data_IF_382871573950
#
_entry.id   IF_382871573950
#
_cell.length_a   1.000
_cell.length_b   1.000
_cell.length_c   1.000
_cell.angle_alpha   90.00
_cell.angle_beta   90.00
_cell.angle_gamma   90.00
#
_symmetry.space_group_name_H-M   'P 1'
#
loop_
_entity.id
_entity.type
_entity.pdbx_description
1 polymer ?
#
# COMPACT_ATOMS: atom_id res chain seq x y z
N UNK A 1 11.27 -14.97 26.44
CA UNK A 1 10.49 -13.68 27.19
C UNK A 1 10.10 -12.94 25.85
N UNK A 2 9.33 -12.54 24.95
CA UNK A 2 8.93 -11.74 24.02
C UNK A 2 8.72 -10.50 24.61
N UNK A 3 9.22 -9.57 24.40
CA UNK A 3 8.53 -8.00 24.50
C UNK A 3 7.87 -7.78 24.10
N UNK A 4 6.77 -7.34 24.40
CA UNK A 4 5.53 -6.89 22.98
C UNK A 4 5.92 -5.43 23.04
N UNK A 5 6.21 -5.23 21.94
CA UNK A 5 6.50 -3.65 21.39
C UNK A 5 4.93 -3.03 21.26
N UNK A 6 4.77 -1.89 22.35
CA UNK A 6 4.01 -1.41 22.16
C UNK A 6 3.93 -0.32 21.22
N UNK A 7 3.18 -0.10 20.25
CA UNK A 7 3.25 0.83 19.30
C UNK A 7 2.34 2.06 19.40
N UNK A 8 3.05 3.04 19.74
CA UNK A 8 2.47 4.05 20.02
C UNK A 8 1.67 5.34 18.45
N UNK A 9 1.30 4.48 17.60
CA UNK A 9 0.95 5.10 16.67
C UNK A 9 -0.02 4.65 15.48
N UNK A 10 -0.76 4.63 14.33
CA UNK A 10 -1.15 4.01 13.92
C UNK A 10 -0.57 3.00 12.87
N UNK A 11 -1.03 1.69 12.82
CA UNK A 11 0.31 1.21 11.73
C UNK A 11 -0.02 1.50 10.30
N UNK A 12 1.00 1.80 9.55
CA UNK A 12 0.60 1.96 7.76
C UNK A 12 0.31 0.61 7.22
N UNK A 13 -1.06 0.11 6.46
CA UNK A 13 -1.34 -0.71 5.78
C UNK A 13 -0.90 -0.77 4.57
N UNK A 14 -0.54 -2.03 3.89
CA UNK A 14 -0.35 -2.28 2.61
C UNK A 14 -1.14 -3.32 2.18
N UNK A 15 -2.27 -3.58 1.47
CA UNK A 15 -2.61 -4.55 0.57
C UNK A 15 -2.11 -5.06 -0.81
N UNK A 16 -1.60 -6.61 -0.67
CA UNK A 16 -0.92 -6.99 -2.12
C UNK A 16 -2.60 -7.60 -2.32
N UNK A 17 -2.38 -8.51 -3.54
CA UNK A 17 -3.69 -9.42 -4.15
C UNK A 17 -4.27 -8.85 -4.95
N UNK A 18 -5.68 -9.34 -5.53
CA UNK A 18 -6.62 -9.13 -6.07
C UNK A 18 -7.37 -8.03 -5.53
N UNK A 19 -7.90 -7.18 -6.58
CA UNK A 19 -8.72 -5.77 -5.90
C UNK A 19 -8.49 -4.51 -5.24
N UNK A 20 -6.98 -4.65 -4.63
CA UNK A 20 -6.51 -4.17 -4.00
C UNK A 20 -6.71 -2.49 -4.04
N UNK A 21 -6.42 -2.20 -5.31
CA UNK A 21 -6.90 -0.82 -5.72
C UNK A 21 -8.59 -0.34 -5.04
N UNK A 22 -9.63 -1.11 -5.12
CA UNK A 22 -10.46 -0.75 -5.03
C UNK A 22 -10.92 -1.05 -2.92
N UNK A 23 -10.06 -1.70 -2.58
CA UNK A 23 -10.42 -1.79 -1.23
C UNK A 23 -9.81 -0.93 -0.74
N UNK A 24 -8.54 -0.34 -1.18
CA UNK A 24 -7.53 0.82 -0.59
C UNK A 24 -9.18 2.00 -1.18
N UNK A 25 -9.79 2.24 -1.89
CA UNK A 25 -9.92 3.26 -1.96
C UNK A 25 -11.45 3.25 -1.02
N UNK A 26 -11.78 2.58 -1.28
CA UNK A 26 -13.01 2.08 0.12
C UNK A 26 -12.83 2.53 1.58
N UNK A 27 -11.39 1.70 2.24
CA UNK A 27 -10.90 2.66 3.18
C UNK A 27 -10.99 3.74 3.21
N UNK A 28 -10.43 4.51 2.54
CA UNK A 28 -9.99 5.91 2.65
C UNK A 28 -11.43 6.42 2.44
N UNK A 29 -12.32 6.11 1.43
CA UNK A 29 -13.99 6.45 1.41
C UNK A 29 -14.90 6.76 2.60
N UNK A 30 -14.88 5.07 3.07
CA UNK A 30 -15.41 4.55 3.86
C UNK A 30 -15.26 5.22 5.62
N UNK A 31 -13.96 5.08 5.73
CA UNK A 31 -13.28 5.86 6.95
C UNK A 31 -12.40 6.91 6.88
N UNK A 32 -12.83 7.95 6.57
CA UNK A 32 -11.74 8.79 6.17
C UNK A 32 -11.43 9.22 7.77
N UNK A 33 -12.03 9.20 8.55
CA UNK A 33 -11.03 9.49 10.37
C UNK A 33 -10.09 8.27 10.24
N UNK A 34 -9.87 7.48 9.95
CA UNK A 34 -8.75 6.47 9.94
C UNK A 34 -7.88 5.80 9.05
N UNK A 35 -7.83 6.72 7.44
CA UNK A 35 -7.76 5.82 6.90
C UNK A 35 -7.42 7.11 5.79
N UNK A 36 -5.89 7.08 5.38
CA UNK A 36 -5.72 7.83 4.37
C UNK A 36 -4.11 7.14 3.64
N UNK A 37 -4.31 8.01 2.67
CA UNK A 37 -2.88 8.09 1.49
C UNK A 37 -2.31 9.12 2.61
N UNK A 38 -0.56 8.54 1.68
CA UNK A 38 0.41 9.82 2.01
C UNK A 38 0.77 10.50 0.57
N UNK A 39 1.20 11.65 0.47
CA UNK A 39 1.37 12.54 -0.52
C UNK A 39 2.88 11.84 -1.27
N UNK A 40 2.96 11.24 -2.49
CA UNK A 40 4.36 11.02 -3.06
C UNK A 40 4.96 12.12 -3.36
N UNK A 41 6.03 11.99 -4.36
CA UNK A 41 7.30 12.73 -4.54
C UNK A 41 7.38 12.70 -5.89
N UNK A 42 7.77 13.51 -7.14
CA UNK A 42 8.03 13.12 -8.17
C UNK A 42 8.75 14.65 -8.45
N UNK A 43 10.38 14.02 -9.61
CA UNK A 43 10.76 15.00 -10.87
C UNK A 43 9.83 15.67 -11.34
N UNK A 44 8.87 14.85 -11.77
CA UNK A 44 7.97 15.77 -13.28
C UNK A 44 7.86 16.50 -12.77
N UNK A 45 7.42 17.68 -14.06
CA UNK A 45 6.84 19.28 -13.95
C UNK A 45 5.31 18.50 -13.30
N UNK A 46 5.32 19.78 -12.79
CA UNK A 46 3.47 20.09 -12.42
C UNK A 46 3.15 20.37 -13.32
N UNK A 47 1.62 19.99 -13.26
CA UNK A 47 0.64 20.10 -14.64
C UNK A 47 -0.50 21.23 -14.07
N UNK A 48 -0.91 21.89 -14.95
CA UNK A 48 -1.73 23.28 -14.60
C UNK A 48 -2.61 23.12 -13.13
N UNK A 49 -2.98 21.87 -13.40
CA UNK A 49 -4.68 21.22 -12.23
C UNK A 49 -4.04 20.14 -10.84
N UNK A 50 -2.51 20.27 -11.08
CA UNK A 50 -1.98 19.70 -9.63
C UNK A 50 -1.62 21.13 -8.82
N UNK A 51 -1.69 20.60 -7.56
CA UNK A 51 -1.28 21.20 -7.08
C UNK A 51 0.01 20.05 -5.84
N UNK A 52 1.22 21.32 -5.93
CA UNK A 52 2.10 20.98 -4.49
C UNK A 52 1.57 20.48 -3.41
N UNK A 53 1.97 19.38 -2.55
CA UNK A 53 1.63 18.87 -1.29
C UNK A 53 0.34 18.51 -1.12
N UNK A 54 -0.35 18.04 -2.07
CA UNK A 54 -1.84 17.52 -2.54
C UNK A 54 -1.42 16.10 -3.59
N UNK A 55 -1.48 16.71 -4.44
CA UNK A 55 -1.18 15.31 -6.29
C UNK A 55 0.24 14.94 -5.60
N UNK A 56 1.51 15.63 -5.70
CA UNK A 56 2.46 15.12 -5.27
C UNK A 56 3.42 16.31 -4.69
N UNK A 57 4.82 15.90 -4.06
CA UNK A 57 5.65 16.68 -3.48
C UNK A 57 6.77 16.91 -4.85
N UNK A 58 6.32 18.32 -5.51
CA UNK A 58 7.15 18.14 -6.90
C UNK A 58 8.47 18.98 -6.75
N UNK A 59 9.67 17.63 -6.58
CA UNK A 59 10.70 17.48 -5.95
C UNK A 59 12.01 18.17 -7.44
N UNK A 60 12.95 18.58 -6.84
CA UNK A 60 14.29 18.36 -7.53
C UNK A 60 14.54 17.34 -8.10
N UNK A 61 14.86 17.06 -9.46
CA UNK A 61 15.69 15.67 -9.53
C UNK A 61 17.20 15.05 -8.58
N UNK A 62 17.82 15.96 -8.86
CA UNK A 62 19.12 16.06 -7.85
C UNK A 62 19.06 15.58 -6.84
N UNK A 63 18.28 16.76 -5.71
CA UNK A 63 18.01 16.36 -4.63
C UNK A 63 17.03 15.45 -4.71
N UNK A 64 15.83 15.04 -5.13
CA UNK A 64 15.89 13.52 -4.74
C UNK A 64 16.70 12.50 -5.09
N UNK A 65 17.68 12.46 -5.71
CA UNK A 65 18.65 11.34 -6.34
C UNK A 65 19.23 11.17 -4.83
N UNK A 66 19.87 12.30 -3.98
CA UNK A 66 20.50 11.94 -2.80
C UNK A 66 19.57 11.65 -1.83
N UNK A 67 18.42 12.24 -1.69
CA UNK A 67 17.61 11.93 -0.79
C UNK A 67 16.98 10.42 -0.92
N UNK A 68 17.02 9.43 -2.39
CA UNK A 68 16.94 8.17 -2.19
C UNK A 68 18.27 7.52 -1.68
N UNK A 69 19.70 7.87 -2.78
CA UNK A 69 21.14 7.53 -1.86
C UNK A 69 21.19 7.55 -0.33
N UNK A 70 20.05 8.30 0.41
CA UNK A 70 20.19 9.07 1.63
C UNK A 70 19.07 7.74 2.59
N UNK A 71 18.92 6.79 1.76
CA UNK A 71 17.49 5.76 2.10
C UNK A 71 16.14 6.69 2.60
N UNK A 72 16.00 8.19 2.63
CA UNK A 72 14.59 8.83 3.05
C UNK A 72 13.05 8.42 2.29
N UNK A 73 13.46 7.14 0.99
CA UNK A 73 12.07 6.75 0.63
C UNK A 73 12.01 5.37 1.21
N UNK A 74 10.71 4.96 1.33
CA UNK A 74 10.33 3.37 1.58
C UNK A 74 10.52 2.56 0.08
N UNK A 75 10.46 3.75 -1.39
CA UNK A 75 10.22 3.01 -2.26
C UNK A 75 10.10 4.24 -3.16
N UNK A 76 11.55 4.00 -4.03
CA UNK A 76 11.28 4.95 -5.69
C UNK A 76 11.55 4.30 -6.75
N UNK A 77 11.17 4.98 -7.72
CA UNK A 77 11.50 4.26 -9.11
C UNK A 77 11.53 5.39 -10.49
N UNK A 78 12.03 5.04 -11.41
CA UNK A 78 12.16 5.65 -12.15
C UNK A 78 10.39 5.63 -13.64
N UNK A 79 9.55 6.43 -13.93
CA UNK A 79 8.58 5.83 -15.03
C UNK A 79 8.87 7.35 -16.12
N UNK A 80 9.27 7.33 -16.99
CA UNK A 80 9.22 7.89 -18.51
C UNK A 80 10.17 8.95 -18.18
N UNK A 81 11.42 8.91 -17.71
CA UNK A 81 12.60 9.99 -17.42
C UNK A 81 12.20 10.60 -16.09
N UNK A 82 11.70 10.30 -14.78
CA UNK A 82 10.70 11.02 -14.13
C UNK A 82 10.64 10.32 -12.64
N UNK A 83 11.44 10.47 -11.58
CA UNK A 83 11.53 9.62 -10.56
C UNK A 83 10.03 10.15 -9.73
N UNK A 84 9.84 8.93 -9.38
CA UNK A 84 8.68 8.95 -8.30
C UNK A 84 9.17 8.49 -7.00
N UNK A 85 8.26 8.87 -5.93
CA UNK A 85 8.70 8.12 -4.85
C UNK A 85 7.85 8.71 -3.42
N UNK A 86 7.54 7.25 -2.83
CA UNK A 86 7.46 7.50 -1.62
C UNK A 86 8.09 7.72 0.05
N UNK A 87 8.18 8.76 0.34
CA UNK A 87 9.30 9.18 1.58
C UNK A 87 8.80 8.64 2.69
N UNK A 88 9.47 8.42 3.87
CA UNK A 88 9.07 7.66 4.93
C UNK A 88 9.01 8.69 5.88
N UNK A 89 9.30 10.79 5.57
CA UNK A 89 8.15 11.11 6.34
C UNK A 89 6.76 11.37 5.40
N UNK A 90 6.59 11.35 4.56
CA UNK A 90 5.22 11.71 3.98
C UNK A 90 4.34 10.24 4.81
N UNK A 91 4.70 9.29 5.06
CA UNK A 91 4.12 8.21 5.92
C UNK A 91 3.90 8.53 7.30
N UNK A 92 5.04 8.96 7.84
CA UNK A 92 5.13 9.59 9.22
C UNK A 92 4.13 10.86 9.37
N UNK A 93 3.77 12.02 8.71
CA UNK A 93 3.04 12.88 8.58
C UNK A 93 1.39 12.17 8.63
N UNK A 94 0.94 10.90 7.70
CA UNK A 94 -0.36 10.51 7.97
C UNK A 94 -0.33 10.27 9.65
N UNK A 95 0.48 9.16 10.31
CA UNK A 95 0.86 8.71 11.28
C UNK A 95 0.58 9.50 12.48
N UNK A 96 0.79 10.41 12.49
CA UNK A 96 0.94 11.82 13.34
C UNK A 96 -0.28 12.33 13.33
N UNK A 97 -0.93 12.55 12.14
CA UNK A 97 -2.56 13.01 12.45
C UNK A 97 -3.47 11.77 12.68
N UNK A 98 -3.26 10.90 13.29
CA UNK A 98 -3.56 9.29 14.24
C UNK A 98 -4.39 8.77 12.86
N UNK A 99 -4.07 8.73 11.59
CA UNK A 99 -4.49 7.89 10.63
C UNK A 99 -3.64 6.58 10.27
N UNK A 100 -3.90 5.36 9.77
CA UNK A 100 -3.39 4.41 9.41
C UNK A 100 -2.62 4.65 7.50
N UNK A 101 -1.68 4.94 7.58
CA UNK A 101 -2.06 5.59 6.22
C UNK A 101 -1.26 3.87 5.04
N UNK A 102 -2.56 4.03 4.18
CA UNK A 102 -2.42 2.95 2.87
C UNK A 102 -1.48 3.57 2.10
N UNK A 103 -0.95 2.22 1.84
CA UNK A 103 0.43 2.29 0.90
C UNK A 103 0.29 1.50 -0.23
N UNK A 104 0.36 1.90 -1.46
CA UNK A 104 0.21 1.57 -2.89
C UNK A 104 1.82 1.61 -3.44
N UNK A 105 2.32 0.25 -2.62
CA UNK A 105 3.94 -0.04 -2.88
C UNK A 105 4.42 -1.50 -3.31
N UNK A 106 4.93 -1.58 -3.44
CA UNK A 106 5.75 -3.57 -3.80
C UNK A 106 6.18 -3.78 -2.14
N UNK A 107 6.39 -5.28 -2.45
CA UNK A 107 6.86 -6.31 -1.45
C UNK A 107 8.03 -5.17 -0.87
N UNK A 108 9.03 -4.83 -1.32
CA UNK A 108 10.08 -4.62 -0.69
C UNK A 108 10.17 -3.51 -0.02
N UNK A 109 9.17 -2.28 -0.38
CA UNK A 109 9.03 -1.57 0.81
C UNK A 109 8.61 -1.78 2.43
N UNK A 110 8.22 -3.28 2.61
CA UNK A 110 7.83 -3.63 3.98
C UNK A 110 9.18 -3.62 4.52
N UNK A 111 10.56 -3.83 4.41
CA UNK A 111 11.59 -4.05 5.03
C UNK A 111 11.86 -2.81 5.15
N UNK A 112 11.58 -1.60 4.15
CA UNK A 112 12.38 -0.20 4.51
C UNK A 112 11.58 0.23 5.57
N UNK A 113 10.10 -0.14 5.73
CA UNK A 113 9.10 0.44 6.73
C UNK A 113 9.44 -0.12 8.04
N UNK A 114 9.84 -1.14 8.16
CA UNK A 114 10.22 -2.47 9.37
C UNK A 114 11.96 -1.30 9.97
N UNK A 115 12.98 -1.11 9.29
CA UNK A 115 14.16 -0.62 8.84
C UNK A 115 14.21 0.66 9.54
N UNK A 116 12.94 1.21 9.67
CA UNK A 116 12.87 2.90 9.67
C UNK A 116 11.65 2.60 11.39
N UNK A 117 11.19 1.68 11.93
CA UNK A 117 10.34 1.41 12.80
C UNK A 117 8.81 1.80 12.70
N UNK A 118 8.57 1.57 11.40
CA UNK A 118 7.21 1.92 11.44
C UNK A 118 6.10 0.63 10.93
N UNK A 119 6.52 -0.24 11.21
CA UNK A 119 5.94 -1.52 11.35
C UNK A 119 5.00 -1.92 10.55
N UNK A 120 4.53 -2.06 9.65
CA UNK A 120 3.20 -2.55 8.77
C UNK A 120 2.19 -3.42 9.09
N UNK A 121 1.27 -3.37 8.78
CA UNK A 121 0.20 -4.28 8.86
C UNK A 121 0.10 -4.84 7.33
N UNK A 122 0.44 -6.08 6.82
CA UNK A 122 0.25 -6.45 5.82
C UNK A 122 -0.56 -6.73 5.20
N UNK A 123 -1.54 -7.07 4.60
CA UNK A 123 -2.76 -7.77 4.09
C UNK A 123 -2.32 -8.66 2.46
N UNK A 124 -2.39 -9.49 2.25
CA UNK A 124 -2.91 -10.33 1.27
C UNK A 124 -3.91 -10.82 1.09
N UNK A 125 -4.80 -10.32 -0.29
CA UNK A 125 -6.18 -10.94 -0.55
C UNK A 125 -5.78 -11.73 -1.73
N UNK A 126 -6.32 -12.90 -1.64
CA UNK A 126 -6.15 -14.00 -2.18
C UNK A 126 -7.38 -14.43 -3.25
N UNK A 127 -7.35 -14.04 -4.29
CA UNK A 127 -8.34 -14.61 -5.28
C UNK A 127 -8.80 -16.10 -5.16
N UNK A 128 -9.89 -16.80 -5.02
CA UNK A 128 -10.51 -17.66 -4.59
C UNK A 128 -10.49 -18.51 -6.22
N UNK A 129 -11.01 -18.01 -6.82
CA UNK A 129 -10.88 -18.52 -8.65
C UNK A 129 -11.31 -16.61 -9.62
N UNK A 130 -11.00 -16.83 -11.01
CA UNK A 130 -11.08 -16.03 -11.71
C UNK A 130 -12.72 -15.41 -11.70
N UNK A 131 -13.60 -16.04 -11.57
CA UNK A 131 -15.37 -15.73 -11.46
C UNK A 131 -14.96 -14.74 -10.06
N UNK A 132 -14.51 -15.20 -9.13
CA UNK A 132 -14.20 -14.07 -7.80
C UNK A 132 -13.97 -12.79 -7.97
N UNK A 133 -12.84 -12.79 -9.16
CA UNK A 133 -12.38 -11.27 -9.31
C UNK A 133 -13.01 -11.06 -10.48
N UNK A 134 -13.50 -11.57 -11.75
CA UNK A 134 -14.55 -10.63 -12.18
C UNK A 134 -15.78 -9.91 -11.68
N UNK A 135 -16.31 -10.70 -10.42
CA UNK A 135 -17.56 -10.22 -9.75
C UNK A 135 -17.01 -8.95 -8.89
N UNK A 136 -15.99 -8.61 -8.48
CA UNK A 136 -15.33 -7.84 -8.19
C UNK A 136 -14.68 -6.69 -8.30
N UNK A 137 -14.30 -6.72 -9.70
CA UNK A 137 -13.68 -5.74 -10.00
C UNK A 137 -14.95 -4.42 -11.03
N UNK A 138 -16.38 -4.86 -10.74
CA UNK A 138 -17.55 -4.44 -11.13
C UNK A 138 -17.63 -4.77 -12.58
N UNK A 139 -18.66 -4.01 -13.25
CA UNK A 139 -19.28 -4.68 -14.52
C UNK A 139 -18.43 -4.73 -15.88
N UNK A 140 -17.20 -4.09 -15.92
CA UNK A 140 -16.29 -3.62 -17.02
C UNK A 140 -15.30 -4.48 -16.93
N UNK A 141 -15.37 -5.56 -15.91
CA UNK A 141 -14.13 -6.70 -15.78
C UNK A 141 -14.03 -7.59 -17.00
N UNK A 142 -13.12 -8.08 -17.11
CA UNK A 142 -12.66 -8.68 -18.57
C UNK A 142 -11.69 -10.01 -18.13
N UNK A 143 -12.28 -11.12 -19.02
CA UNK A 143 -12.08 -12.22 -18.44
C UNK A 143 -10.97 -12.60 -18.72
N UNK A 144 -9.65 -11.96 -19.48
CA UNK A 144 -8.69 -11.99 -19.72
C UNK A 144 -7.77 -10.99 -19.30
N UNK A 145 -7.99 -10.07 -18.40
CA UNK A 145 -7.87 -9.13 -17.15
C UNK A 145 -7.55 -10.07 -16.16
N UNK A 146 -8.65 -10.63 -15.53
CA UNK A 146 -8.99 -11.46 -14.46
C UNK A 146 -8.11 -12.35 -14.50
N UNK A 147 -7.57 -13.72 -15.65
CA UNK A 147 -6.66 -14.52 -15.63
C UNK A 147 -5.39 -14.32 -15.15
N UNK A 148 -5.15 -12.50 -16.09
CA UNK A 148 -3.79 -12.31 -15.84
C UNK A 148 -3.50 -11.96 -14.42
N UNK A 149 -4.44 -11.29 -13.67
CA UNK A 149 -4.73 -10.96 -12.06
C UNK A 149 -4.35 -12.45 -11.47
N UNK A 150 -5.57 -13.46 -11.62
CA UNK A 150 -5.41 -14.67 -10.62
C UNK A 150 -3.82 -15.35 -11.04
N UNK A 151 -3.34 -15.76 -12.64
CA UNK A 151 -2.37 -15.88 -12.52
C UNK A 151 -1.25 -15.40 -11.46
N UNK A 152 -0.78 -13.94 -11.85
CA UNK A 152 -0.25 -12.87 -10.99
C UNK A 152 -0.29 -13.19 -8.91
N UNK A 153 -1.76 -13.21 -9.17
CA UNK A 153 -1.78 -13.63 -7.44
C UNK A 153 -0.88 -14.92 -6.95
N UNK A 154 -0.95 -16.06 -7.86
CA UNK A 154 -0.20 -17.07 -7.05
C UNK A 154 1.37 -16.52 -6.62
N UNK A 155 1.91 -16.20 -7.56
CA UNK A 155 3.39 -15.68 -7.31
C UNK A 155 3.65 -14.91 -6.77
N UNK A 156 2.67 -13.82 -6.57
CA UNK A 156 2.29 -12.88 -5.37
C UNK A 156 2.61 -13.52 -3.86
N UNK A 157 1.79 -14.02 -3.76
CA UNK A 157 1.37 -15.13 -2.56
C UNK A 157 2.65 -16.16 -2.18
N UNK A 158 3.27 -16.40 -3.34
CA UNK A 158 4.76 -17.03 -2.81
C UNK A 158 5.73 -16.16 -2.24
N UNK A 159 5.56 -14.85 -3.15
CA UNK A 159 6.78 -14.26 -2.64
C UNK A 159 6.37 -13.57 -1.18
N UNK A 160 5.91 -13.36 -0.87
CA UNK A 160 5.22 -12.29 0.32
C UNK A 160 5.03 -14.11 1.34
N UNK A 161 4.34 -15.02 1.21
CA UNK A 161 5.26 -15.99 2.50
C UNK A 161 6.22 -16.78 2.43
N UNK A 162 7.54 -16.67 1.03
CA UNK A 162 8.75 -16.92 1.18
C UNK A 162 9.14 -15.56 2.06
N UNK A 163 8.96 -14.22 2.09
CA UNK A 163 10.05 -13.11 3.06
C UNK A 163 9.41 -12.93 4.11
N UNK A 164 7.80 -12.94 3.86
CA UNK A 164 7.08 -11.72 5.06
C UNK A 164 5.93 -13.09 6.01
N UNK A 165 6.38 -14.22 5.67
CA UNK A 165 5.34 -15.13 6.44
C UNK A 165 4.69 -14.40 7.73
N UNK A 166 5.67 -13.90 8.75
CA UNK A 166 5.22 -13.80 9.84
C UNK A 166 4.64 -12.39 10.00
N UNK A 167 4.22 -11.34 8.91
CA UNK A 167 3.97 -10.02 8.90
C UNK A 167 2.82 -9.78 8.45
N UNK A 168 2.30 -10.94 7.56
CA UNK A 168 0.78 -11.04 6.52
C UNK A 168 -0.25 -11.65 7.37
N UNK A 169 -1.30 -11.03 7.60
CA UNK A 169 -2.31 -11.87 6.91
C UNK A 169 -2.79 -11.99 5.84
N UNK A 170 -2.98 -13.04 5.62
CA UNK A 170 -3.66 -14.32 4.45
C UNK A 170 -5.47 -13.82 5.07
N UNK A 171 -6.16 -13.06 4.11
CA UNK A 171 -7.77 -13.07 3.80
C UNK A 171 -8.14 -13.63 2.88
N UNK A 172 -8.84 -14.84 3.23
CA UNK A 172 -9.44 -15.97 1.98
C UNK A 172 -10.55 -15.86 2.17
N UNK A 173 -11.80 -14.51 1.23
CA UNK A 173 -12.89 -14.12 1.89
C UNK A 173 -13.42 -14.39 0.41
N UNK A 174 -14.66 -14.73 0.56
CA UNK A 174 -16.29 -14.77 -0.70
C UNK A 174 -16.50 -13.58 -1.31
N UNK A 175 -15.95 -12.15 -0.97
CA UNK A 175 -16.60 -11.12 -1.63
C UNK A 175 -15.34 -10.08 -1.05
N UNK A 176 -15.78 -8.63 -1.59
CA UNK A 176 -14.81 -7.36 -1.70
C UNK A 176 -14.92 -7.09 -0.12
N UNK A 177 -16.17 -7.02 0.04
CA UNK A 177 -16.94 -6.22 1.15
C UNK A 177 -16.08 -6.95 2.80
N UNK A 178 -16.29 -8.58 2.33
CA UNK A 178 -15.51 -9.23 3.31
C UNK A 178 -14.39 -8.84 3.78
N UNK A 179 -13.88 -8.55 2.73
CA UNK A 179 -12.15 -8.44 2.29
C UNK A 179 -11.65 -6.81 3.30
N UNK A 180 -12.94 -6.19 2.93
CA UNK A 180 -12.60 -4.71 3.52
C UNK A 180 -12.87 -4.95 5.21
N UNK A 181 -14.22 -5.75 5.38
CA UNK A 181 -13.66 -5.78 6.92
C UNK A 181 -13.10 -6.92 7.49
N UNK A 182 -12.45 -7.66 6.84
CA UNK A 182 -11.47 -7.74 7.64
C UNK A 182 -10.15 -7.04 7.68
N UNK A 183 -9.92 -6.23 6.71
CA UNK A 183 -9.46 -5.29 6.40
C UNK A 183 -9.44 -4.70 8.10
N UNK A 184 -10.33 -3.94 7.97
CA UNK A 184 -10.93 -3.03 9.26
C UNK A 184 -10.83 -3.79 10.59
N UNK A 185 -11.20 -5.20 10.69
CA UNK A 185 -11.34 -5.86 11.59
C UNK A 185 -9.84 -6.76 12.27
N UNK A 186 -9.06 -6.93 11.31
CA UNK A 186 -7.55 -6.87 11.74
C UNK A 186 -6.94 -5.29 12.48
N UNK A 187 -7.05 -5.75 14.12
CA UNK A 187 -7.02 -4.70 14.88
C UNK A 187 -5.89 -3.61 14.59
N UNK A 188 -6.10 -2.49 13.43
CA UNK A 188 -5.17 -2.27 13.23
C UNK A 188 -4.44 -1.34 14.37
N UNK A 189 -4.80 -0.97 15.50
CA UNK A 189 -4.37 -0.58 16.42
C UNK A 189 -3.45 -1.90 17.55
N UNK A 190 -3.33 -2.77 17.31
CA UNK A 190 -2.60 -4.10 17.39
C UNK A 190 -1.40 -4.21 17.15
#
# INVERSE_FOLDING_TARGET
MFAFITIGYPRPVIIFGACKEIINDQLMTNYPDKFSSCVPHTTRAKRDQEVDGQDYHFSNREQMEEDIQNELFIEAGEHRGNLYGTSVNAVRDVLDASKHCVLDVTGNAIKRLIGVDLYPIVIYIKPRDIKWILNNMGEEANEVQAKQIYSKSTIEEEDLNGVYKRICDIIDHESSEECLQAATAINVDR
#
